data_IF_918595090907
#
_entry.id   IF_918595090907
#
_cell.length_a   1.000
_cell.length_b   1.000
_cell.length_c   1.000
_cell.angle_alpha   90.00
_cell.angle_beta   90.00
_cell.angle_gamma   90.00
#
_symmetry.space_group_name_H-M   'P 1'
#
loop_
_entity.id
_entity.type
_entity.pdbx_description
1 polymer ?
#
# COMPACT_ATOMS: atom_id res chain seq x y z
N UNK A 1 -11.65 13.21 -28.11
CA UNK A 1 -12.59 12.04 -27.51
C UNK A 1 -11.62 11.00 -27.39
N UNK A 2 -11.43 10.82 -25.58
CA UNK A 2 -10.14 9.83 -25.77
C UNK A 2 -10.02 8.51 -25.75
N UNK A 3 -8.96 8.03 -25.84
CA UNK A 3 -8.40 6.86 -26.37
C UNK A 3 -8.30 5.08 -26.24
N UNK A 4 -10.46 5.24 -26.07
CA UNK A 4 -10.70 3.65 -25.95
C UNK A 4 -11.23 3.14 -27.45
N UNK A 5 -11.16 2.39 -27.82
CA UNK A 5 -11.91 2.07 -29.17
C UNK A 5 -13.15 1.43 -28.13
N UNK A 6 -14.61 1.87 -28.34
CA UNK A 6 -15.47 0.97 -27.28
C UNK A 6 -16.18 0.72 -28.69
N UNK A 7 -17.17 -0.56 -28.31
CA UNK A 7 -18.20 -1.17 -29.02
C UNK A 7 -19.35 -0.37 -28.81
N UNK A 8 -19.98 -0.34 -29.54
CA UNK A 8 -21.40 0.33 -29.48
C UNK A 8 -22.52 -0.41 -30.03
N UNK A 9 -23.74 -0.81 -29.61
CA UNK A 9 -25.05 -1.00 -30.76
C UNK A 9 -25.53 -0.01 -31.81
N UNK A 10 -25.46 -0.19 -33.20
CA UNK A 10 -26.04 0.74 -33.94
C UNK A 10 -27.65 1.05 -33.89
N UNK A 11 -27.87 1.85 -33.51
CA UNK A 11 -28.95 3.03 -33.55
C UNK A 11 -29.43 4.08 -34.33
N UNK A 12 -30.91 4.19 -34.40
CA UNK A 12 -30.72 5.49 -34.91
C UNK A 12 -30.65 6.74 -33.94
N UNK A 13 -30.67 7.87 -34.16
CA UNK A 13 -30.15 9.40 -33.25
C UNK A 13 -30.96 9.15 -32.27
N UNK A 14 -32.55 9.27 -32.50
CA UNK A 14 -32.91 9.27 -31.27
C UNK A 14 -33.60 7.86 -30.11
N UNK A 15 -33.13 6.87 -31.28
CA UNK A 15 -33.09 5.33 -30.18
C UNK A 15 -32.06 5.71 -29.33
N UNK A 16 -31.02 5.75 -29.21
CA UNK A 16 -29.85 5.70 -29.00
C UNK A 16 -30.23 7.26 -27.38
N UNK A 17 -30.92 8.11 -28.13
CA UNK A 17 -30.90 9.45 -26.90
C UNK A 17 -32.35 8.63 -25.77
N UNK A 18 -32.83 8.31 -26.20
CA UNK A 18 -34.47 8.30 -25.98
C UNK A 18 -33.85 6.73 -24.72
N UNK A 19 -32.93 5.96 -25.36
CA UNK A 19 -32.40 5.23 -23.97
C UNK A 19 -31.02 5.38 -23.42
N UNK A 20 -31.02 6.37 -23.38
CA UNK A 20 -29.85 7.46 -22.31
C UNK A 20 -28.28 6.97 -22.87
N UNK A 21 -27.99 6.42 -24.47
CA UNK A 21 -27.17 5.74 -24.96
C UNK A 21 -26.49 7.77 -24.68
N UNK A 22 -25.09 7.60 -25.57
CA UNK A 22 -24.07 8.60 -26.12
C UNK A 22 -23.96 7.85 -27.23
N UNK A 23 -23.87 9.33 -28.21
CA UNK A 23 -23.43 9.06 -29.93
C UNK A 23 -21.65 8.72 -29.91
N UNK A 24 -21.13 8.08 -30.33
CA UNK A 24 -20.17 7.70 -30.83
C UNK A 24 -19.99 7.31 -31.97
N UNK A 25 -20.39 8.13 -33.21
CA UNK A 25 -19.78 7.95 -34.54
C UNK A 25 -20.57 7.13 -35.45
N UNK A 26 -20.39 6.83 -37.02
CA UNK A 26 -21.45 6.67 -37.80
C UNK A 26 -21.39 5.28 -37.60
N UNK A 27 -22.39 4.54 -37.95
CA UNK A 27 -22.35 3.20 -38.60
C UNK A 27 -23.67 2.67 -39.47
N UNK A 28 -23.77 0.87 -39.98
CA UNK A 28 -24.48 0.71 -41.03
C UNK A 28 -24.57 1.80 -42.21
N UNK A 29 -23.03 2.36 -42.75
CA UNK A 29 -22.71 3.18 -43.98
C UNK A 29 -23.33 4.75 -43.79
N UNK A 30 -24.01 4.54 -42.50
CA UNK A 30 -24.53 6.24 -42.36
C UNK A 30 -25.68 6.12 -41.34
N UNK A 31 -26.61 4.83 -41.98
CA UNK A 31 -28.19 4.86 -41.71
C UNK A 31 -28.28 4.80 -40.16
N UNK A 32 -27.08 4.93 -39.29
CA UNK A 32 -27.46 4.80 -37.92
C UNK A 32 -25.78 5.64 -37.02
N UNK A 33 -26.12 5.63 -36.07
CA UNK A 33 -25.30 6.31 -34.98
C UNK A 33 -24.93 4.76 -33.92
N UNK A 34 -23.50 4.94 -33.76
CA UNK A 34 -22.67 4.24 -33.05
C UNK A 34 -23.25 4.55 -31.19
N UNK A 35 -24.02 3.79 -31.21
CA UNK A 35 -24.42 4.35 -29.53
C UNK A 35 -23.89 3.48 -28.54
N UNK A 36 -23.56 4.03 -27.52
CA UNK A 36 -22.51 3.43 -26.35
C UNK A 36 -23.44 3.56 -25.03
N UNK A 37 -23.73 2.92 -24.31
CA UNK A 37 -23.97 2.88 -22.77
C UNK A 37 -23.43 2.79 -21.24
N UNK A 38 -23.43 3.85 -20.60
CA UNK A 38 -22.33 3.80 -19.38
C UNK A 38 -23.62 3.56 -18.82
N UNK A 39 -23.30 2.51 -17.55
CA UNK A 39 -23.85 2.96 -16.00
C UNK A 39 -22.72 3.18 -15.25
N UNK A 40 -22.38 4.69 -14.68
CA UNK A 40 -21.55 5.12 -13.79
C UNK A 40 -22.36 5.90 -12.03
N UNK A 41 -23.34 5.29 -12.28
CA UNK A 41 -23.83 5.26 -10.63
C UNK A 41 -23.87 3.54 -10.05
N UNK A 42 -24.21 4.01 -8.53
CA UNK A 42 -24.44 2.58 -7.61
C UNK A 42 -25.72 2.20 -8.13
N UNK A 43 -25.84 1.22 -8.09
CA UNK A 43 -27.16 0.67 -7.89
C UNK A 43 -28.22 0.77 -9.61
N UNK A 44 -27.15 1.30 -10.34
CA UNK A 44 -27.79 1.38 -11.45
C UNK A 44 -27.79 -0.28 -12.50
N UNK A 45 -29.26 -0.24 -13.26
CA UNK A 45 -29.35 -1.40 -13.85
C UNK A 45 -29.15 -1.08 -15.51
N UNK A 46 -28.61 -2.05 -15.89
CA UNK A 46 -27.98 -1.99 -17.23
C UNK A 46 -29.52 -3.07 -18.04
N UNK A 47 -29.63 -2.61 -19.30
CA UNK A 47 -31.01 -3.48 -19.54
C UNK A 47 -30.52 -3.42 -21.00
N UNK A 48 -29.49 -3.56 -21.95
CA UNK A 48 -28.61 -2.93 -22.85
C UNK A 48 -27.87 -4.43 -23.37
N UNK A 49 -27.73 -4.64 -24.42
CA UNK A 49 -27.04 -5.73 -25.20
C UNK A 49 -25.58 -5.45 -24.63
N UNK A 50 -25.06 -3.91 -25.01
CA UNK A 50 -23.66 -3.73 -24.54
C UNK A 50 -23.51 -2.68 -23.83
N UNK A 51 -23.07 -2.47 -23.04
CA UNK A 51 -23.14 -1.56 -21.65
C UNK A 51 -21.46 -1.33 -21.10
N UNK A 52 -20.92 -0.59 -20.87
CA UNK A 52 -19.98 -0.13 -20.32
C UNK A 52 -20.17 0.46 -18.92
N UNK A 53 -19.72 -0.26 -17.44
CA UNK A 53 -19.59 -0.59 -16.16
C UNK A 53 -18.71 0.71 -15.75
N UNK A 54 -18.86 1.80 -15.73
CA UNK A 54 -17.71 2.52 -14.61
C UNK A 54 -17.61 2.91 -13.27
N UNK A 55 -16.60 3.14 -12.65
CA UNK A 55 -16.63 3.40 -10.95
C UNK A 55 -17.31 5.24 -11.34
N UNK A 56 -18.45 6.01 -10.08
CA UNK A 56 -18.64 6.83 -10.11
C UNK A 56 -17.59 8.13 -10.39
N UNK A 57 -15.92 7.80 -10.30
CA UNK A 57 -15.08 9.01 -10.35
C UNK A 57 -14.15 8.82 -11.78
N UNK A 58 -14.57 7.64 -12.49
CA UNK A 58 -14.05 7.22 -13.90
C UNK A 58 -13.74 8.76 -14.64
N UNK A 59 -12.68 8.81 -15.40
CA UNK A 59 -11.38 8.16 -15.68
C UNK A 59 -10.23 7.51 -14.24
N UNK A 60 -11.00 8.57 -12.97
CA UNK A 60 -10.05 8.08 -12.28
C UNK A 60 -10.37 7.17 -10.89
N UNK A 61 -9.44 6.85 -10.59
CA UNK A 61 -9.44 5.97 -10.04
C UNK A 61 -10.89 6.05 -8.50
N UNK A 62 -11.60 5.23 -8.43
CA UNK A 62 -13.11 5.30 -6.96
C UNK A 62 -11.84 5.37 -5.97
N UNK A 63 -11.78 6.50 -5.11
CA UNK A 63 -11.06 6.55 -3.87
C UNK A 63 -12.04 6.20 -2.34
N UNK A 64 -13.81 6.43 -2.56
CA UNK A 64 -14.73 6.22 -1.73
C UNK A 64 -14.61 4.94 -1.41
N UNK A 65 -14.99 4.51 0.06
CA UNK A 65 -15.24 2.97 0.83
C UNK A 65 -16.49 2.32 0.85
N UNK A 66 -17.56 3.40 -0.13
CA UNK A 66 -18.85 2.84 -0.41
C UNK A 66 -19.31 2.08 -1.20
N UNK A 67 -19.57 0.47 -1.15
CA UNK A 67 -19.87 -0.51 -1.98
C UNK A 67 -20.71 -0.31 -3.24
N UNK A 68 -20.14 -0.11 -4.78
CA UNK A 68 -20.33 -0.16 -5.48
C UNK A 68 -21.49 -1.23 -6.00
N UNK A 69 -22.57 -1.53 -6.75
CA UNK A 69 -23.43 -2.56 -7.03
C UNK A 69 -24.03 -2.02 -8.19
N UNK A 70 -23.85 -3.26 -9.43
CA UNK A 70 -24.73 -3.26 -10.80
C UNK A 70 -25.70 -4.24 -10.81
N UNK A 71 -26.90 -3.99 -11.38
CA UNK A 71 -27.62 -5.45 -11.58
C UNK A 71 -27.69 -5.34 -13.57
N UNK A 72 -27.48 -6.75 -13.90
CA UNK A 72 -27.68 -6.60 -15.02
C UNK A 72 -28.71 -7.54 -15.29
N UNK A 73 -29.66 -6.98 -16.01
CA UNK A 73 -31.21 -7.70 -16.49
C UNK A 73 -30.98 -8.19 -17.59
N UNK A 74 -31.71 -9.17 -17.98
CA UNK A 74 -31.84 -10.12 -19.53
C UNK A 74 -33.18 -9.14 -20.26
N UNK A 75 -32.42 -9.13 -21.29
CA UNK A 75 -33.14 -8.27 -22.17
C UNK A 75 -34.57 -9.32 -22.99
N UNK A 76 -33.98 -10.78 -23.03
CA UNK A 76 -35.00 -11.29 -23.39
C UNK A 76 -34.78 -12.97 -22.71
N UNK A 77 -35.34 -14.00 -22.96
CA UNK A 77 -35.12 -14.85 -21.90
C UNK A 77 -34.69 -16.15 -22.66
N UNK A 78 -34.04 -15.44 -23.99
CA UNK A 78 -33.25 -16.66 -24.85
C UNK A 78 -31.86 -16.50 -24.49
N UNK A 79 -31.50 -15.70 -24.03
CA UNK A 79 -29.85 -14.60 -23.50
C UNK A 79 -29.78 -15.71 -22.12
N UNK A 80 -29.11 -16.61 -22.18
CA UNK A 80 -29.04 -17.51 -21.27
C UNK A 80 -27.39 -16.80 -20.69
N UNK A 81 -26.12 -16.48 -20.96
CA UNK A 81 -25.10 -15.87 -20.50
C UNK A 81 -24.95 -14.77 -21.24
N UNK A 82 -24.33 -13.74 -20.34
CA UNK A 82 -23.69 -12.75 -19.90
C UNK A 82 -21.75 -12.59 -20.22
N UNK A 83 -21.36 -12.34 -20.93
CA UNK A 83 -19.77 -11.56 -20.99
C UNK A 83 -19.49 -10.53 -20.22
N UNK A 84 -18.61 -10.81 -19.85
CA UNK A 84 -18.14 -9.31 -18.90
C UNK A 84 -16.48 -9.87 -19.13
N UNK A 85 -16.16 -8.56 -20.25
CA UNK A 85 -14.80 -8.08 -20.14
C UNK A 85 -14.23 -7.10 -19.57
N UNK A 86 -12.97 -7.24 -19.05
CA UNK A 86 -12.05 -6.27 -17.81
C UNK A 86 -10.95 -5.06 -18.36
N UNK A 87 -11.71 -4.30 -19.20
CA UNK A 87 -10.76 -3.44 -20.36
C UNK A 87 -10.46 -2.63 -19.76
N UNK A 88 -10.50 -2.24 -18.26
CA UNK A 88 -9.64 -1.40 -17.29
C UNK A 88 -10.15 -1.88 -15.43
N UNK A 89 -9.54 -2.90 -15.29
CA UNK A 89 -9.88 -3.37 -13.57
C UNK A 89 -9.00 -3.11 -12.94
N UNK A 90 -8.71 -2.77 -11.54
CA UNK A 90 -8.04 -2.89 -11.00
C UNK A 90 -8.50 -2.54 -9.43
N UNK A 91 -8.64 -3.53 -8.47
CA UNK A 91 -8.97 -3.16 -7.03
C UNK A 91 -7.68 -4.01 -6.33
N UNK A 92 -7.86 -3.63 -5.02
CA UNK A 92 -7.19 -4.19 -3.92
C UNK A 92 -7.16 -5.41 -3.79
N UNK A 93 -5.93 -6.33 -4.36
CA UNK A 93 -5.71 -7.58 -4.32
C UNK A 93 -5.68 -8.26 -2.86
N UNK A 94 -4.83 -9.70 -2.90
CA UNK A 94 -4.19 -10.14 -1.50
C UNK A 94 -2.99 -9.10 -1.21
N UNK A 95 -3.12 -8.95 0.11
CA UNK A 95 -1.62 -8.44 0.82
C UNK A 95 -0.91 -9.75 1.09
N UNK A 96 0.64 -9.53 0.03
CA UNK A 96 1.68 -10.54 0.44
C UNK A 96 1.50 -11.88 -0.48
N UNK A 97 2.35 -12.82 -0.29
CA UNK A 97 2.59 -14.21 -1.05
C UNK A 97 1.34 -15.15 -0.12
N UNK A 98 0.21 -14.73 0.01
CA UNK A 98 -0.77 -16.16 0.76
C UNK A 98 -1.62 -15.81 -0.58
N UNK A 99 -1.33 -17.57 -0.89
CA UNK A 99 -2.41 -18.30 -1.27
C UNK A 99 -2.92 -19.12 -0.79
N UNK A 100 -2.75 -19.16 0.55
CA UNK A 100 -3.02 -20.68 1.45
C UNK A 100 -4.65 -19.80 2.34
N UNK A 101 -5.07 -19.11 2.46
CA UNK A 101 -6.48 -18.58 2.91
C UNK A 101 -7.53 -18.30 1.06
N UNK A 102 -8.64 -19.74 1.34
CA UNK A 102 -9.77 -19.20 0.22
C UNK A 102 -10.30 -17.41 0.64
N UNK A 103 -10.70 -16.99 0.11
CA UNK A 103 -11.53 -15.90 0.01
C UNK A 103 -10.24 -14.34 0.72
N UNK A 104 -9.16 -14.25 0.54
CA UNK A 104 -8.20 -13.54 0.83
C UNK A 104 -8.05 -12.04 0.45
N UNK A 105 -9.28 -11.40 -0.46
CA UNK A 105 -9.27 -10.77 -1.42
C UNK A 105 -9.71 -9.26 -0.39
N UNK A 106 -8.95 -8.84 -0.33
CA UNK A 106 -8.98 -7.05 0.37
C UNK A 106 -10.03 -6.54 0.09
N UNK A 107 -9.92 -6.22 -1.61
CA UNK A 107 -11.34 -5.29 -2.04
C UNK A 107 -12.06 -6.58 -2.67
N UNK A 108 -13.21 -6.61 -3.30
CA UNK A 108 -14.22 -7.58 -3.60
C UNK A 108 -14.76 -7.65 -4.56
N UNK A 109 -14.50 -7.98 -6.03
CA UNK A 109 -15.34 -8.57 -6.87
C UNK A 109 -16.12 -9.74 -6.86
N UNK A 110 -17.56 -9.81 -6.41
CA UNK A 110 -18.20 -10.65 -6.75
C UNK A 110 -19.25 -10.19 -7.55
N UNK A 111 -20.03 -11.34 -8.35
CA UNK A 111 -20.90 -12.27 -9.51
C UNK A 111 -21.93 -12.64 -8.41
N UNK A 112 -23.32 -12.73 -8.49
CA UNK A 112 -24.16 -13.36 -8.10
C UNK A 112 -25.05 -13.21 -9.35
N UNK A 113 -25.74 -14.29 -9.44
CA UNK A 113 -26.22 -14.55 -10.55
C UNK A 113 -27.35 -16.01 -9.91
N UNK A 114 -28.19 -16.34 -10.83
CA UNK A 114 -29.19 -17.14 -10.31
C UNK A 114 -28.81 -19.03 -10.70
N UNK A 115 -27.46 -19.07 -10.80
CA UNK A 115 -26.77 -20.13 -11.67
C UNK A 115 -25.41 -20.95 -10.92
N UNK A 116 -25.35 -22.17 -11.08
CA UNK A 116 -24.50 -23.10 -10.26
C UNK A 116 -23.51 -23.45 -11.46
N UNK A 117 -22.01 -23.17 -11.13
CA UNK A 117 -21.42 -22.99 -10.08
C UNK A 117 -20.92 -21.77 -9.68
N UNK A 118 -21.04 -21.53 -8.23
CA UNK A 118 -20.67 -20.13 -7.64
C UNK A 118 -19.55 -19.37 -8.60
N UNK A 119 -19.07 -18.11 -8.86
CA UNK A 119 -18.36 -17.58 -9.40
C UNK A 119 -17.38 -17.03 -8.37
N UNK A 120 -15.96 -17.01 -8.32
CA UNK A 120 -15.15 -16.61 -7.24
C UNK A 120 -14.96 -15.18 -7.05
N UNK A 121 -14.78 -15.01 -5.85
CA UNK A 121 -14.39 -13.67 -5.05
C UNK A 121 -13.11 -13.04 -6.40
N UNK A 122 -13.49 -12.32 -7.11
CA UNK A 122 -12.09 -11.31 -7.60
C UNK A 122 -11.60 -10.64 -7.38
N UNK A 123 -10.10 -10.18 -7.28
CA UNK A 123 -9.51 -8.80 -7.15
C UNK A 123 -7.89 -8.34 -7.87
N UNK A 124 -7.56 -7.73 -7.24
CA UNK A 124 -6.05 -7.35 -7.84
C UNK A 124 -6.31 -7.14 -9.65
N UNK A 125 -5.00 -6.98 -9.88
CA UNK A 125 -5.22 -6.32 -11.44
C UNK A 125 -5.86 -7.44 -12.85
N UNK A 126 -6.82 -7.46 -13.12
CA UNK A 126 -7.67 -8.29 -14.19
C UNK A 126 -7.89 -7.45 -15.48
N UNK A 127 -7.36 -6.74 -15.92
CA UNK A 127 -7.32 -6.10 -17.19
C UNK A 127 -7.08 -6.70 -18.64
N UNK A 128 -7.96 -6.88 -19.47
CA UNK A 128 -7.23 -8.03 -20.94
C UNK A 128 -8.14 -9.45 -20.71
N UNK A 129 -8.87 -9.27 -19.26
CA UNK A 129 -9.92 -10.94 -19.05
C UNK A 129 -10.67 -10.50 -19.26
N UNK A 130 -11.67 -11.67 -18.77
CA UNK A 130 -13.16 -11.76 -19.34
C UNK A 130 -13.82 -13.06 -18.09
N UNK A 131 -15.26 -13.00 -18.22
CA UNK A 131 -15.50 -13.96 -17.36
C UNK A 131 -17.24 -14.68 -17.68
N UNK A 132 -18.00 -15.16 -17.96
CA UNK A 132 -19.18 -15.78 -18.60
C UNK A 132 -19.98 -16.09 -16.98
N UNK A 133 -21.06 -15.19 -17.28
CA UNK A 133 -22.01 -15.35 -16.18
C UNK A 133 -23.27 -16.43 -17.01
N UNK A 134 -23.64 -16.96 -16.19
CA UNK A 134 -24.89 -18.08 -16.69
C UNK A 134 -25.81 -17.05 -16.08
N UNK A 135 -27.02 -16.74 -16.33
CA UNK A 135 -28.30 -15.92 -16.02
C UNK A 135 -29.26 -16.94 -16.10
N UNK A 136 -29.55 -18.55 -15.59
CA UNK A 136 -30.41 -18.86 -15.73
C UNK A 136 -31.44 -18.97 -17.09
N UNK A 137 -32.89 -19.62 -16.64
CA UNK A 137 -33.61 -19.94 -17.81
C UNK A 137 -34.81 -18.84 -17.67
N UNK A 138 -35.06 -18.73 -16.68
CA UNK A 138 -36.21 -17.39 -16.61
C UNK A 138 -36.06 -16.14 -16.90
N UNK A 139 -36.70 -15.14 -17.32
CA UNK A 139 -36.67 -14.13 -17.61
C UNK A 139 -36.67 -13.01 -16.60
N UNK A 140 -36.88 -13.13 -15.69
CA UNK A 140 -36.95 -12.43 -14.88
C UNK A 140 -35.26 -12.46 -13.81
N UNK A 141 -34.42 -13.51 -14.58
CA UNK A 141 -32.88 -14.04 -13.62
C UNK A 141 -32.06 -12.67 -13.94
N UNK A 142 -31.43 -12.31 -13.01
CA UNK A 142 -30.38 -11.04 -13.19
C UNK A 142 -29.19 -11.44 -12.61
N UNK A 143 -28.23 -11.07 -13.45
CA UNK A 143 -26.77 -10.74 -11.87
C UNK A 143 -26.66 -9.54 -11.57
N UNK A 144 -26.01 -9.93 -10.61
CA UNK A 144 -25.71 -8.98 -9.46
C UNK A 144 -24.22 -8.45 -9.38
N UNK A 145 -23.94 -7.68 -9.58
CA UNK A 145 -22.28 -7.23 -9.84
C UNK A 145 -21.55 -6.65 -8.75
N UNK A 146 -21.20 -6.87 -7.48
CA UNK A 146 -20.70 -6.30 -6.12
C UNK A 146 -19.54 -6.15 -5.87
N UNK A 147 -19.27 -4.77 -5.80
CA UNK A 147 -17.89 -4.35 -5.71
C UNK A 147 -17.60 -3.94 -3.97
N UNK A 148 -17.03 -4.90 -3.24
CA UNK A 148 -16.96 -4.30 -1.91
C UNK A 148 -15.49 -3.72 -1.68
N UNK A 149 -15.32 -2.71 -0.90
CA UNK A 149 -13.91 -2.03 -0.64
C UNK A 149 -13.54 -1.88 0.68
N UNK A 150 -12.56 -2.29 1.04
CA UNK A 150 -12.28 -2.85 2.79
C UNK A 150 -11.70 -1.20 3.03
N UNK A 151 -12.17 -0.88 3.85
CA UNK A 151 -11.72 0.82 4.17
C UNK A 151 -10.16 1.53 4.96
N UNK A 152 -9.53 0.91 4.00
CA UNK A 152 -7.83 1.91 4.19
C UNK A 152 -7.65 2.34 3.27
N UNK A 153 -8.13 3.71 3.63
CA UNK A 153 -7.51 5.10 2.64
C UNK A 153 -6.29 4.91 1.72
N UNK A 154 -6.01 5.19 0.73
CA UNK A 154 -4.90 5.75 -0.43
C UNK A 154 -3.98 5.14 -0.19
N UNK A 155 -3.26 3.57 -0.63
CA UNK A 155 -1.95 2.69 -0.59
C UNK A 155 -1.05 3.85 -1.08
N UNK A 156 -1.27 5.01 -2.08
CA UNK A 156 0.15 5.82 -2.49
C UNK A 156 0.32 6.78 -1.34
N UNK A 157 -0.56 7.20 -0.68
CA UNK A 157 -0.57 8.25 0.02
C UNK A 157 -0.22 8.49 1.48
N UNK A 158 1.04 8.84 2.12
CA UNK A 158 1.86 8.75 3.50
C UNK A 158 0.77 8.97 4.29
N UNK A 159 0.36 8.00 5.48
CA UNK A 159 -0.29 8.60 6.73
C UNK A 159 0.69 10.22 6.72
N UNK A 160 -0.84 11.40 7.19
CA UNK A 160 -0.16 12.38 7.72
C UNK A 160 1.00 12.02 9.08
N UNK A 161 2.25 13.16 8.60
CA UNK A 161 3.16 13.06 9.34
C UNK A 161 4.49 12.22 8.83
N UNK A 162 4.36 11.38 7.90
CA UNK A 162 5.24 10.21 6.96
C UNK A 162 6.18 11.13 5.88
N UNK A 163 7.44 11.67 6.23
CA UNK A 163 8.07 12.36 5.09
C UNK A 163 8.41 10.86 4.03
N UNK A 164 8.73 9.79 4.65
CA UNK A 164 9.14 8.76 3.97
C UNK A 164 8.16 7.68 4.08
N UNK A 165 7.96 7.09 3.08
CA UNK A 165 6.55 6.03 3.01
C UNK A 165 7.02 4.89 1.93
N UNK A 166 7.40 3.17 3.13
CA UNK A 166 7.67 2.25 1.96
C UNK A 166 6.61 1.16 2.45
N UNK A 167 6.64 0.47 1.29
CA UNK A 167 5.45 -0.91 1.34
C UNK A 167 5.96 -1.81 0.70
N UNK A 168 5.61 -3.16 1.24
CA UNK A 168 5.98 -4.47 0.73
C UNK A 168 6.48 -5.15 2.14
N UNK A 169 6.84 -6.41 2.17
CA UNK A 169 7.31 -7.21 3.31
C UNK A 169 8.53 -6.71 3.82
N UNK A 170 9.41 -6.27 3.29
CA UNK A 170 10.63 -5.98 3.22
C UNK A 170 11.39 -4.93 2.37
N UNK A 171 11.98 -4.42 3.37
CA UNK A 171 12.69 -3.31 2.58
C UNK A 171 14.21 -2.67 3.47
N UNK A 172 14.51 -1.16 3.17
CA UNK A 172 15.44 -0.64 3.54
C UNK A 172 15.27 0.83 4.01
N UNK A 173 15.92 0.90 4.81
CA UNK A 173 15.67 2.46 5.28
C UNK A 173 16.99 3.17 5.31
N UNK A 174 17.28 4.23 4.61
CA UNK A 174 18.36 5.18 5.22
C UNK A 174 18.03 6.67 5.75
N UNK A 175 18.86 6.92 6.13
CA UNK A 175 18.36 8.84 6.62
C UNK A 175 18.97 9.21 5.46
N UNK A 176 18.64 10.65 5.11
CA UNK A 176 19.15 11.40 4.04
C UNK A 176 20.21 12.08 4.28
N UNK A 177 21.50 12.05 3.13
CA UNK A 177 22.60 11.71 2.96
C UNK A 177 23.64 10.55 3.41
N UNK A 178 22.74 9.93 3.61
CA UNK A 178 23.59 8.33 3.86
C UNK A 178 24.16 7.87 3.17
N UNK A 179 25.95 7.57 3.47
CA UNK A 179 26.77 7.00 2.47
C UNK A 179 27.77 5.97 3.67
N UNK A 180 27.82 5.00 3.22
CA UNK A 180 28.54 3.57 4.51
C UNK A 180 29.81 3.87 4.21
N UNK A 181 30.66 4.74 3.33
CA UNK A 181 32.22 5.35 3.21
C UNK A 181 32.62 6.44 3.37
N UNK A 182 31.90 7.58 3.54
CA UNK A 182 32.08 9.00 3.96
C UNK A 182 31.46 10.17 3.78
N UNK A 183 30.14 10.08 4.43
CA UNK A 183 29.54 10.98 4.75
C UNK A 183 29.04 11.19 5.75
N UNK A 184 28.52 12.67 6.48
CA UNK A 184 28.25 12.47 7.60
C UNK A 184 26.43 13.06 7.49
N UNK A 185 25.68 12.36 8.81
CA UNK A 185 24.19 12.40 8.59
C UNK A 185 24.02 14.25 8.77
N UNK A 186 22.70 14.23 7.75
CA UNK A 186 22.59 15.78 8.35
C UNK A 186 22.19 16.46 9.34
N UNK A 187 22.00 17.48 9.95
CA UNK A 187 22.03 18.01 11.20
C UNK A 187 20.77 18.93 10.79
N UNK A 188 20.17 19.03 12.03
CA UNK A 188 18.53 19.76 12.23
C UNK A 188 17.47 18.51 11.88
N UNK A 189 17.31 17.22 11.57
CA UNK A 189 16.72 16.79 10.98
C UNK A 189 15.51 16.15 11.90
N UNK A 190 14.03 16.16 11.35
CA UNK A 190 13.32 16.03 12.15
C UNK A 190 12.06 15.24 11.52
N UNK A 191 12.14 14.20 10.98
CA UNK A 191 10.49 13.46 9.82
C UNK A 191 10.44 12.16 10.64
N UNK A 192 9.82 11.43 10.15
CA UNK A 192 9.04 9.80 10.41
C UNK A 192 9.02 9.41 9.57
N UNK A 193 9.70 8.40 8.98
CA UNK A 193 9.93 7.18 8.13
C UNK A 193 8.48 6.02 8.18
N UNK A 194 7.58 6.07 7.74
CA UNK A 194 6.68 4.73 7.99
C UNK A 194 6.68 3.87 6.81
N UNK A 195 5.67 2.85 7.37
CA UNK A 195 6.33 1.37 6.56
C UNK A 195 4.68 1.43 6.53
N UNK A 196 4.07 1.14 5.36
CA UNK A 196 2.72 0.24 5.43
C UNK A 196 2.70 -0.54 6.02
N UNK A 197 1.80 -1.21 7.11
CA UNK A 197 1.29 -2.44 7.34
C UNK A 197 0.16 -2.84 6.64
N UNK A 198 1.33 -4.15 6.31
CA UNK A 198 0.90 -5.37 5.02
C UNK A 198 -0.27 -6.18 5.94
N UNK A 199 -1.55 -6.81 5.14
CA UNK A 199 -2.88 -7.21 5.57
C UNK A 199 -1.93 -8.79 6.06
N UNK A 200 -2.56 -8.89 7.83
CA UNK A 200 -1.84 -10.46 8.09
C UNK A 200 -0.22 -10.30 9.12
N UNK A 201 0.24 -8.91 8.86
CA UNK A 201 1.32 -8.47 9.51
C UNK A 201 0.71 -7.36 10.84
N UNK A 202 1.61 -7.83 11.88
CA UNK A 202 1.35 -7.15 12.84
C UNK A 202 2.49 -6.84 13.67
N UNK A 203 4.03 -6.66 13.24
CA UNK A 203 4.90 -6.33 13.74
C UNK A 203 5.74 -5.86 12.43
N UNK A 204 7.00 -5.19 12.81
CA UNK A 204 8.44 -4.71 11.93
C UNK A 204 9.44 -5.34 12.69
N UNK A 205 10.67 -5.69 12.17
CA UNK A 205 12.12 -6.52 12.17
C UNK A 205 12.36 -5.45 11.84
N UNK A 206 13.60 -4.84 12.64
CA UNK A 206 14.55 -3.50 12.60
C UNK A 206 15.89 -4.52 12.10
N UNK A 207 17.03 -4.30 11.48
CA UNK A 207 18.56 -4.84 11.78
C UNK A 207 19.22 -3.88 10.88
N UNK A 208 20.45 -3.81 12.03
CA UNK A 208 21.36 -2.64 10.98
C UNK A 208 21.89 -3.62 9.30
N UNK A 209 21.92 -2.54 8.14
CA UNK A 209 22.14 -2.98 6.98
C UNK A 209 23.82 -3.75 6.98
N UNK A 210 23.34 -5.23 5.87
CA UNK A 210 24.75 -6.02 6.37
C UNK A 210 25.35 -6.18 7.63
N UNK A 211 24.56 -6.04 8.76
CA UNK A 211 25.17 -7.02 9.66
C UNK A 211 24.51 -7.92 10.54
N UNK A 212 25.26 -8.81 10.82
CA UNK A 212 25.00 -9.59 11.60
C UNK A 212 24.89 -9.40 13.40
N UNK A 213 23.29 -9.99 13.86
CA UNK A 213 23.19 -9.66 15.14
C UNK A 213 24.49 -10.19 15.99
N UNK A 214 24.92 -9.65 17.49
CA UNK A 214 26.22 -10.08 17.87
C UNK A 214 27.77 -9.56 17.47
N UNK A 215 27.22 -8.43 16.08
CA UNK A 215 28.73 -7.86 15.28
C UNK A 215 29.32 -7.15 16.55
N UNK A 216 30.59 -6.57 17.01
CA UNK A 216 30.97 -5.85 17.65
C UNK A 216 31.79 -4.93 16.57
N UNK A 217 31.68 -4.76 15.36
CA UNK A 217 32.17 -3.81 14.06
C UNK A 217 31.75 -2.36 14.17
N UNK A 218 32.33 -1.89 14.53
CA UNK A 218 31.78 -0.64 15.15
C UNK A 218 31.58 0.26 13.44
N UNK A 219 30.54 1.42 13.34
CA UNK A 219 30.03 2.64 12.20
C UNK A 219 29.85 1.58 11.21
N UNK A 220 29.34 0.29 10.52
CA UNK A 220 29.42 -0.30 9.72
C UNK A 220 27.89 -0.02 8.88
N UNK A 221 26.62 0.10 9.29
CA UNK A 221 25.51 0.60 8.97
C UNK A 221 24.66 1.65 9.80
N UNK A 222 25.15 2.31 11.57
CA UNK A 222 24.48 2.92 12.38
C UNK A 222 25.83 3.33 12.91
N UNK A 223 25.74 4.80 13.11
CA UNK A 223 26.64 5.95 13.61
C UNK A 223 25.78 6.77 13.65
N UNK A 224 24.73 7.29 14.26
CA UNK A 224 24.18 8.44 14.66
C UNK A 224 24.85 9.35 15.79
N UNK A 225 25.67 8.91 16.35
CA UNK A 225 26.21 9.96 16.97
C UNK A 225 27.69 8.76 17.51
N UNK A 226 28.52 9.70 16.95
CA UNK A 226 29.91 8.75 17.20
C UNK A 226 30.85 9.00 18.24
N UNK A 227 30.32 10.00 19.60
CA UNK A 227 31.19 10.72 20.52
C UNK A 227 30.32 10.89 21.70
N UNK A 228 30.24 10.38 22.96
CA UNK A 228 29.50 11.06 24.07
C UNK A 228 29.71 12.29 24.46
N UNK A 229 28.96 12.58 25.70
CA UNK A 229 28.88 14.01 25.98
C UNK A 229 30.45 14.08 26.31
N UNK A 230 30.95 13.34 26.65
CA UNK A 230 32.70 13.54 27.29
C UNK A 230 33.43 13.35 26.22
N UNK A 231 32.94 12.91 24.69
CA UNK A 231 34.09 12.78 23.84
C UNK A 231 35.19 11.78 23.61
N UNK A 232 34.81 10.34 24.11
CA UNK A 232 34.55 8.90 24.01
C UNK A 232 34.21 8.44 23.26
N UNK A 233 34.22 7.60 22.48
CA UNK A 233 33.66 6.79 21.39
C UNK A 233 32.73 6.15 22.02
N UNK A 234 31.57 6.85 21.20
CA UNK A 234 29.78 6.41 21.57
C UNK A 234 29.62 4.64 21.65
N UNK A 235 29.06 3.87 22.70
CA UNK A 235 28.52 3.42 22.34
C UNK A 235 27.01 2.98 22.17
N UNK A 236 26.39 1.86 22.49
CA UNK A 236 24.67 1.80 21.78
C UNK A 236 24.34 2.17 22.81
N UNK A 237 23.20 3.51 22.64
CA UNK A 237 22.81 4.02 24.19
C UNK A 237 21.04 4.06 23.51
N UNK A 238 20.67 4.22 24.44
CA UNK A 238 18.96 4.51 24.22
C UNK A 238 18.05 5.51 25.47
N UNK A 239 17.33 5.80 24.51
CA UNK A 239 15.96 6.33 25.73
C UNK A 239 16.52 8.16 26.37
N UNK A 240 16.86 8.01 27.12
CA UNK A 240 17.58 9.48 28.30
C UNK A 240 18.61 9.88 28.10
N UNK A 241 19.74 8.49 27.48
CA UNK A 241 21.18 8.48 27.01
C UNK A 241 20.96 9.15 26.00
N UNK A 242 19.97 9.33 24.59
CA UNK A 242 19.83 9.67 23.70
C UNK A 242 19.12 10.84 24.02
N UNK A 243 19.90 12.09 23.91
CA UNK A 243 19.39 13.30 23.91
C UNK A 243 19.65 14.21 23.43
N UNK A 244 20.63 13.98 22.12
CA UNK A 244 21.24 14.50 20.87
C UNK A 244 20.51 14.09 19.89
N UNK A 245 21.52 13.46 18.77
CA UNK A 245 20.94 12.87 17.80
C UNK A 245 20.72 10.99 18.15
N UNK A 246 19.10 10.90 17.82
CA UNK A 246 18.70 9.17 17.44
C UNK A 246 17.89 8.75 16.64
N UNK A 247 17.59 7.72 16.49
CA UNK A 247 16.20 7.23 16.07
C UNK A 247 14.79 6.44 16.98
N UNK A 248 13.95 7.25 16.72
CA UNK A 248 12.83 6.09 17.34
C UNK A 248 11.89 5.28 16.71
N UNK A 249 11.97 4.48 17.73
CA UNK A 249 11.18 3.26 17.22
C UNK A 249 10.17 2.85 18.74
N UNK A 250 9.43 3.18 18.42
CA UNK A 250 7.76 3.33 19.37
C UNK A 250 7.57 1.72 19.60
N UNK A 251 7.56 1.85 21.04
CA UNK A 251 6.96 0.23 21.53
C UNK A 251 7.98 -0.51 21.06
N UNK A 252 9.04 -0.64 21.17
CA UNK A 252 10.55 -1.73 20.59
C UNK A 252 9.96 -2.85 21.43
N UNK A 253 11.15 -3.52 21.19
CA UNK A 253 10.79 -4.92 21.75
C UNK A 253 12.27 -5.91 21.35
N UNK A 254 12.73 -6.80 22.10
CA UNK A 254 14.02 -7.35 21.03
C UNK A 254 12.93 -8.81 20.65
N UNK A 255 12.06 -9.06 21.14
CA UNK A 255 10.77 -10.10 20.28
C UNK A 255 9.79 -9.53 19.24
N UNK A 256 9.55 -10.00 18.68
CA UNK A 256 8.51 -9.75 17.36
C UNK A 256 7.09 -10.52 17.81
N UNK A 257 6.60 -9.93 19.23
CA UNK A 257 5.48 -10.70 20.11
C UNK A 257 5.12 -9.73 20.85
N UNK A 258 3.38 -9.48 19.89
CA UNK A 258 2.40 -8.78 21.03
C UNK A 258 2.52 -8.75 22.55
N UNK A 259 3.74 -9.89 23.36
CA UNK A 259 3.38 -10.35 24.73
C UNK A 259 3.81 -8.83 25.20
N UNK A 260 4.17 -7.63 25.07
CA UNK A 260 4.01 -6.54 25.56
C UNK A 260 5.00 -6.31 26.75
N UNK A 261 6.19 -6.00 26.62
CA UNK A 261 7.51 -5.67 27.55
C UNK A 261 7.98 -4.54 26.87
N UNK A 262 7.05 -3.03 27.20
CA UNK A 262 7.91 -1.72 26.41
C UNK A 262 9.35 -1.99 26.63
N UNK A 263 10.50 -2.06 25.40
CA UNK A 263 11.55 -1.66 25.78
C UNK A 263 11.86 -0.20 25.11
N UNK A 264 13.07 0.06 25.13
CA UNK A 264 13.81 1.66 24.40
C UNK A 264 13.28 2.31 23.50
N UNK A 265 12.92 3.29 23.35
CA UNK A 265 12.41 3.57 22.67
C UNK A 265 13.15 4.74 21.36
N UNK A 266 14.14 5.15 21.80
CA UNK A 266 15.06 5.88 21.38
C UNK A 266 16.33 5.50 21.40
N UNK A 267 16.72 5.31 20.14
CA UNK A 267 18.13 4.46 20.05
C UNK A 267 19.97 5.49 19.20
N UNK A 268 20.66 5.93 20.07
CA UNK A 268 22.03 6.32 19.73
C UNK A 268 23.08 5.74 19.77
N UNK A 269 24.35 6.00 19.24
CA UNK A 269 25.69 5.42 19.77
C UNK A 269 25.59 5.31 17.61
N UNK A 270 26.93 4.34 18.02
CA UNK A 270 27.30 3.26 16.72
C UNK A 270 26.61 1.65 16.76
N UNK A 271 26.03 1.40 18.04
CA UNK A 271 25.32 0.55 17.94
C UNK A 271 23.72 0.42 18.07
N UNK A 272 23.14 -0.55 17.36
CA UNK A 272 21.80 -0.32 17.11
C UNK A 272 21.51 -1.55 18.19
N UNK A 273 20.83 -1.17 19.07
CA UNK A 273 20.56 -2.02 20.91
C UNK A 273 19.60 -1.52 21.53
N UNK A 274 18.61 -2.69 22.49
CA UNK A 274 17.60 -1.48 23.78
C UNK A 274 19.00 -1.72 24.72
N UNK A 275 19.74 -1.91 25.17
CA UNK A 275 20.62 -2.04 26.04
C UNK A 275 21.69 -0.54 25.89
N UNK A 276 21.92 -0.26 27.24
CA UNK A 276 22.76 0.72 27.60
C UNK A 276 24.05 0.71 27.32
N UNK A 277 25.21 1.28 26.83
CA UNK A 277 26.21 1.09 26.50
C UNK A 277 26.70 -0.52 26.02
N UNK A 278 26.27 -0.53 24.75
CA UNK A 278 25.86 -1.96 24.47
C UNK A 278 27.26 -1.86 23.32
N UNK A 279 28.22 -2.78 23.23
CA UNK A 279 29.39 -2.92 22.35
C UNK A 279 29.08 -4.14 21.07
N UNK A 280 27.56 -3.91 20.63
CA UNK A 280 27.00 -5.07 19.70
C UNK A 280 25.95 -5.12 19.12
N UNK A 281 25.98 -5.58 18.31
CA UNK A 281 24.55 -5.12 16.88
C UNK A 281 23.30 -5.89 17.62
N UNK A 282 22.41 -5.58 17.94
CA UNK A 282 21.06 -6.62 17.60
C UNK A 282 19.77 -6.31 17.12
N UNK A 283 18.79 -6.87 16.93
CA UNK A 283 17.42 -6.47 16.03
C UNK A 283 16.54 -5.91 16.86
N UNK A 284 15.99 -5.03 16.56
CA UNK A 284 14.40 -4.23 17.08
C UNK A 284 13.53 -4.49 16.57
N UNK A 285 12.44 -4.73 17.14
CA UNK A 285 10.98 -5.25 16.69
C UNK A 285 9.86 -4.19 17.09
N UNK A 286 9.39 -3.84 16.78
CA UNK A 286 7.95 -3.29 16.88
C UNK A 286 6.38 -3.92 16.27
N UNK A 287 5.53 -4.09 17.57
CA UNK A 287 4.09 -4.30 17.20
C UNK A 287 2.94 -3.24 17.52
N UNK A 288 3.39 -1.72 17.62
CA UNK A 288 2.91 -0.55 17.40
C UNK A 288 2.12 -0.05 16.63
N UNK A 289 1.06 0.08 16.24
CA UNK A 289 0.34 0.54 14.99
C UNK A 289 0.68 1.63 15.21
N UNK A 290 0.78 3.37 14.28
CA UNK A 290 1.05 2.77 12.85
C UNK A 290 2.88 2.66 13.27
N UNK A 291 2.99 1.82 11.93
CA UNK A 291 4.75 1.68 12.15
C UNK A 291 5.86 2.58 11.66
N UNK A 292 6.32 3.22 12.39
CA UNK A 292 7.13 4.53 12.50
C UNK A 292 8.46 4.50 12.75
N UNK A 293 9.50 4.87 12.22
CA UNK A 293 10.55 5.53 12.50
C UNK A 293 10.93 6.85 12.83
N UNK A 294 11.04 7.65 13.70
CA UNK A 294 11.57 9.08 14.16
C UNK A 294 13.01 9.23 14.04
N UNK A 295 13.32 9.69 12.91
CA UNK A 295 14.65 10.07 12.89
C UNK A 295 15.00 11.72 12.83
N UNK A 296 15.77 11.95 14.30
CA UNK A 296 16.03 13.18 14.73
C UNK A 296 17.31 13.71 15.09
N UNK A 297 17.68 14.49 14.79
CA UNK A 297 19.10 14.74 15.11
C UNK A 297 19.30 16.61 15.23
N UNK A 298 20.11 17.14 15.95
CA UNK A 298 20.02 18.43 16.58
C UNK A 298 20.69 19.38 15.75
N UNK A 299 21.65 20.06 16.38
CA UNK A 299 22.31 20.96 15.42
C UNK A 299 24.01 21.11 16.57
N UNK A 300 24.19 20.42 16.69
CA UNK A 300 25.49 19.90 17.60
C UNK A 300 26.18 19.11 16.69
N UNK A 301 27.39 18.89 16.47
CA UNK A 301 28.40 18.27 16.06
C UNK A 301 28.41 17.20 17.11
N UNK A 302 28.70 16.28 16.56
CA UNK A 302 29.16 14.89 17.23
C UNK A 302 30.59 14.91 17.12
N UNK A 303 30.99 15.78 18.52
CA UNK A 303 32.39 16.19 18.73
C UNK A 303 32.66 16.48 20.11
N UNK A 304 33.84 16.20 20.89
CA UNK A 304 34.13 16.81 22.09
C UNK A 304 34.00 18.58 22.00
N UNK A 305 34.53 18.71 21.15
CA UNK A 305 34.52 19.89 20.52
C UNK A 305 33.25 20.29 19.66
N UNK A 306 32.61 20.92 20.56
CA UNK A 306 31.38 21.29 19.63
C UNK A 306 31.67 22.79 18.92
N UNK A 307 32.80 23.64 18.48
CA UNK A 307 33.08 24.54 17.69
C UNK A 307 33.28 24.16 15.94
N UNK A 308 34.12 22.72 15.93
CA UNK A 308 33.87 22.14 14.71
C UNK A 308 33.17 21.13 13.99
N UNK A 309 33.15 21.57 12.68
CA UNK A 309 32.18 20.60 12.16
C UNK A 309 32.34 19.39 12.25
N UNK A 310 31.35 18.17 11.99
CA UNK A 310 31.48 16.99 12.20
C UNK A 310 32.44 16.42 11.46
N UNK A 311 33.44 15.98 12.19
CA UNK A 311 34.44 15.20 11.37
C UNK A 311 34.30 13.89 11.79
N UNK A 312 33.58 13.61 12.62
CA UNK A 312 33.89 12.04 13.13
C UNK A 312 32.97 11.09 12.31
N UNK A 313 32.72 10.85 11.05
CA UNK A 313 32.75 10.47 10.19
C UNK A 313 30.81 9.39 10.69
N UNK A 314 30.11 10.62 11.17
CA UNK A 314 28.89 9.94 11.68
C UNK A 314 27.71 9.81 11.02
N UNK A 315 27.73 8.64 9.87
CA UNK A 315 27.39 8.27 8.59
C UNK A 315 25.09 8.18 8.89
N UNK A 316 25.03 8.53 9.77
CA UNK A 316 23.53 8.12 9.58
C UNK A 316 23.41 6.76 10.26
N UNK A 317 22.10 6.28 9.48
CA UNK A 317 21.53 4.90 9.98
C UNK A 317 20.98 4.38 8.18
N UNK A 318 21.08 3.04 8.30
CA UNK A 318 20.75 2.28 7.56
C UNK A 318 20.21 0.98 8.25
N UNK A 319 18.83 0.85 8.00
CA UNK A 319 18.45 -0.07 8.77
C UNK A 319 17.39 -0.87 7.95
N UNK A 320 17.83 -2.74 7.62
CA UNK A 320 16.96 -3.66 6.56
C UNK A 320 15.42 -3.75 8.01
N UNK A 321 14.58 -3.62 7.24
CA UNK A 321 13.12 -4.01 7.87
C UNK A 321 12.63 -5.27 7.24
N UNK A 322 11.94 -5.91 7.69
CA UNK A 322 10.79 -7.14 7.87
C UNK A 322 9.80 -7.38 8.49
N UNK A 323 8.36 -7.15 7.95
CA UNK A 323 7.33 -7.24 8.56
C UNK A 323 6.82 -8.56 8.83
N UNK A 324 6.55 -8.97 10.36
CA UNK A 324 6.29 -10.45 11.14
C UNK A 324 4.72 -10.37 10.82
N UNK A 325 4.19 -11.19 10.50
CA UNK A 325 2.96 -12.55 10.57
C UNK A 325 2.72 -12.18 11.92
N UNK A 326 1.39 -11.66 12.09
CA UNK A 326 0.40 -12.45 13.06
C UNK A 326 0.70 -13.90 12.89
#
# INVERSE_FOLDING_TARGET
VGALQRNGTCLTVSECTDQGGSLAGGCAAGFGSCCVFFARSDLSTVRQSCAYLQNPEFPSPYRQMQPIRYTVAKLNQEICALRLDFDTFSILGLGGSQELTRDACRDRFTILSSSNPPIPTICGQNMGQHVYVDLGMDSSDLAQLNFEFSGTTNIRMPPNGCLQYHTGLSGQITTFNYNALNDNHLPNQRYNVCIRREFGFCCVQYKACGVVPGSTDPMSAFSISTKDANGNTALGNVDDSCTLDYIAIPGSNVRCDRSGRGGSNRFCGVFLNPIVDSMAFTEICTCVDPFRLEVFTDMAPDGADRSIPNTSQSKGVCLEWNQIQC
#
